data_IF_216059312539
#
_entry.id   IF_216059312539
#
_cell.length_a   1.000
_cell.length_b   1.000
_cell.length_c   1.000
_cell.angle_alpha   90.00
_cell.angle_beta   90.00
_cell.angle_gamma   90.00
#
_symmetry.space_group_name_H-M   'P 1'
#
loop_
_entity.id
_entity.type
_entity.pdbx_description
1 polymer ?
#
# COMPACT_ATOMS: atom_id res chain seq x y z
N UNK A 1 6.71 27.08 55.65
CA UNK A 1 6.24 27.40 54.86
C UNK A 1 6.04 27.10 53.48
N UNK A 2 5.41 26.39 53.07
CA UNK A 2 4.96 26.23 51.61
C UNK A 2 4.20 24.48 51.35
N UNK A 3 3.35 24.19 51.59
CA UNK A 3 2.22 23.33 51.67
C UNK A 3 0.89 23.68 50.93
N UNK A 4 1.54 24.60 49.15
CA UNK A 4 1.04 24.60 48.38
C UNK A 4 0.87 22.79 47.76
N UNK A 5 -0.59 22.64 47.64
CA UNK A 5 -0.94 21.19 46.49
C UNK A 5 -0.53 21.57 45.59
N UNK A 6 0.57 20.79 44.76
CA UNK A 6 0.76 21.13 43.20
C UNK A 6 -0.38 20.78 42.23
N UNK A 7 -0.60 21.80 41.73
CA UNK A 7 -2.00 21.94 40.44
C UNK A 7 -2.04 20.91 40.10
N UNK A 8 -2.84 19.54 39.92
CA UNK A 8 -2.57 18.40 39.00
C UNK A 8 -2.57 18.79 37.73
N UNK A 9 -2.02 19.48 36.99
CA UNK A 9 -2.08 19.98 35.68
C UNK A 9 -1.35 18.70 34.75
N UNK A 10 -0.89 17.86 35.50
CA UNK A 10 0.16 16.77 34.81
C UNK A 10 -1.03 15.48 34.56
N UNK A 11 -2.07 15.71 36.09
CA UNK A 11 -2.96 14.46 35.19
C UNK A 11 -4.19 14.85 34.66
N UNK A 12 -4.54 15.92 34.30
CA UNK A 12 -5.90 16.68 33.50
C UNK A 12 -4.99 16.49 32.10
N UNK A 13 -3.32 17.41 32.05
CA UNK A 13 -3.50 17.13 30.71
C UNK A 13 -3.01 15.48 30.33
N UNK A 14 -2.77 14.49 31.05
CA UNK A 14 -2.45 12.68 30.59
C UNK A 14 -3.85 12.59 30.49
N UNK A 15 -4.74 12.63 31.37
CA UNK A 15 -6.32 12.50 30.52
C UNK A 15 -6.84 13.11 29.51
N UNK A 16 -6.19 14.28 29.07
CA UNK A 16 -6.64 14.89 27.96
C UNK A 16 -6.16 14.26 26.97
N UNK A 17 -4.68 13.98 26.67
CA UNK A 17 -4.06 13.06 25.45
C UNK A 17 -4.81 11.88 25.54
N UNK A 18 -5.20 10.89 26.85
CA UNK A 18 -5.25 9.44 26.48
C UNK A 18 -7.20 9.65 25.94
N UNK A 19 -7.88 10.70 25.95
CA UNK A 19 -9.11 11.04 25.39
C UNK A 19 -8.66 11.21 24.32
N UNK A 20 -8.24 12.02 23.86
CA UNK A 20 -7.85 12.55 22.30
C UNK A 20 -7.09 10.61 21.85
N UNK A 21 -6.52 10.66 21.77
CA UNK A 21 -5.70 9.15 21.40
C UNK A 21 -5.92 8.38 21.40
N UNK A 22 -7.19 8.09 22.66
CA UNK A 22 -8.21 6.79 22.26
C UNK A 22 -8.95 7.29 21.39
N UNK A 23 -9.52 8.03 20.93
CA UNK A 23 -10.53 8.70 20.49
C UNK A 23 -9.68 8.40 18.37
N UNK A 24 -9.45 9.37 18.44
CA UNK A 24 -8.21 9.81 17.26
C UNK A 24 -7.53 8.58 16.75
N UNK A 25 -6.70 7.65 17.68
CA UNK A 25 -5.79 6.36 16.55
C UNK A 25 -7.02 5.62 16.82
N UNK A 26 -8.30 5.10 17.43
CA UNK A 26 -9.19 4.26 16.75
C UNK A 26 -9.71 4.71 15.30
N UNK A 27 -10.25 6.02 15.15
CA UNK A 27 -10.18 6.53 13.64
C UNK A 27 -9.13 6.36 12.74
N UNK A 28 -8.15 6.40 13.24
CA UNK A 28 -6.45 6.51 12.74
C UNK A 28 -5.77 5.06 11.49
N UNK A 29 -6.50 4.08 12.97
CA UNK A 29 -6.29 2.93 12.90
C UNK A 29 -7.26 2.07 12.03
N UNK A 30 -8.10 1.87 12.31
CA UNK A 30 -9.39 1.64 11.33
C UNK A 30 -9.13 2.20 9.78
N UNK A 31 -8.81 3.25 9.59
CA UNK A 31 -8.72 3.76 8.27
C UNK A 31 -7.06 2.77 7.22
N UNK A 32 -6.37 2.78 8.48
CA UNK A 32 -4.88 2.06 8.14
C UNK A 32 -5.61 0.34 8.30
N UNK A 33 -5.75 0.11 8.64
CA UNK A 33 -6.16 -1.69 8.62
C UNK A 33 -7.27 -1.81 7.44
N UNK A 34 -7.73 -1.10 6.86
CA UNK A 34 -8.83 -1.13 5.77
C UNK A 34 -7.90 -0.74 4.63
N UNK A 35 -7.27 0.37 4.19
CA UNK A 35 -5.75 0.59 3.31
C UNK A 35 -5.27 -0.75 3.24
N UNK A 36 -4.67 -1.34 4.28
CA UNK A 36 -3.72 -2.30 4.56
C UNK A 36 -4.92 -3.69 3.84
N UNK A 37 -5.84 -3.61 4.17
CA UNK A 37 -6.30 -4.73 4.01
C UNK A 37 -6.87 -4.73 2.38
N UNK A 38 -7.54 -3.40 1.91
CA UNK A 38 -7.49 -3.16 0.91
C UNK A 38 -6.63 -3.56 -0.26
N UNK A 39 -5.40 -2.95 0.06
CA UNK A 39 -3.98 -3.12 -0.69
C UNK A 39 -3.29 -4.70 -0.46
N UNK A 40 -3.63 -5.80 0.49
CA UNK A 40 -3.49 -6.61 0.30
C UNK A 40 -4.35 -7.61 -0.58
N UNK A 41 -5.43 -7.39 0.35
CA UNK A 41 -6.27 -7.75 -1.17
C UNK A 41 -6.55 -7.93 -2.84
N UNK A 42 -5.85 -6.69 -3.16
CA UNK A 42 -5.92 -6.10 -4.31
C UNK A 42 -4.28 -7.12 -5.14
N UNK A 43 -3.30 -6.93 -4.42
CA UNK A 43 -2.07 -7.69 -4.36
C UNK A 43 -2.31 -8.85 -4.89
N UNK A 44 -3.10 -9.70 -3.56
CA UNK A 44 -2.90 -11.18 -3.75
C UNK A 44 -3.83 -11.40 -5.03
N UNK A 45 -4.89 -10.44 -5.41
CA UNK A 45 -5.96 -10.59 -6.68
C UNK A 45 -5.29 -10.51 -7.45
N UNK A 46 -3.96 -9.61 -7.63
CA UNK A 46 -3.04 -9.46 -8.74
C UNK A 46 -2.23 -10.69 -9.48
N UNK A 47 -2.03 -11.14 -8.21
CA UNK A 47 -0.80 -11.81 -8.08
C UNK A 47 -1.60 -13.01 -8.03
N UNK A 48 -2.34 -13.45 -7.79
CA UNK A 48 -3.19 -14.58 -8.26
C UNK A 48 -3.48 -15.27 -9.86
N UNK A 49 -3.28 -14.27 -10.82
CA UNK A 49 -2.79 -14.24 -11.97
C UNK A 49 -0.95 -14.68 -12.07
N UNK A 50 -0.82 -15.69 -12.83
CA UNK A 50 0.41 -15.84 -13.41
C UNK A 50 1.52 -14.99 -13.93
N UNK A 51 2.21 -14.50 -13.58
CA UNK A 51 2.70 -13.30 -14.57
C UNK A 51 3.03 -13.21 -15.51
N UNK A 52 2.87 -14.46 -16.13
CA UNK A 52 3.19 -14.41 -17.97
C UNK A 52 2.03 -14.01 -18.26
N UNK A 53 0.79 -14.43 -18.00
CA UNK A 53 -0.41 -13.96 -18.91
C UNK A 53 -0.89 -12.59 -18.79
N UNK A 54 -0.35 -11.74 -17.38
CA UNK A 54 -0.62 -10.82 -17.72
C UNK A 54 0.64 -9.76 -18.59
N UNK A 55 1.94 -10.44 -18.96
CA UNK A 55 2.27 -9.72 -19.75
C UNK A 55 1.97 -10.06 -21.15
N UNK A 56 1.47 -11.60 -21.11
CA UNK A 56 1.16 -11.69 -22.59
C UNK A 56 -0.59 -11.03 -23.03
N UNK A 57 -1.13 -10.95 -21.89
CA UNK A 57 -1.80 -9.44 -22.20
C UNK A 57 -2.21 -8.18 -22.34
N UNK A 58 -0.65 -7.07 -22.09
CA UNK A 58 -0.26 -6.01 -21.63
C UNK A 58 0.16 -6.06 -23.09
N UNK A 59 1.19 -7.00 -23.41
CA UNK A 59 1.87 -7.31 -24.95
C UNK A 59 0.50 -7.62 -25.99
N UNK A 60 -0.02 -8.15 -25.50
CA UNK A 60 -1.30 -8.30 -27.14
C UNK A 60 -1.85 -6.55 -26.97
N UNK A 61 -2.51 -5.69 -26.12
CA UNK A 61 -3.09 -4.38 -25.88
C UNK A 61 -2.29 -3.60 -26.54
N UNK A 62 -0.91 -4.01 -26.32
CA UNK A 62 0.18 -2.68 -26.85
C UNK A 62 0.21 -2.63 -28.01
N UNK A 63 0.04 -4.50 -28.64
CA UNK A 63 0.47 -4.78 -30.07
C UNK A 63 -0.87 -4.39 -31.01
N UNK A 64 -1.80 -4.21 -29.99
CA UNK A 64 -3.09 -3.55 -31.24
C UNK A 64 -2.65 -1.25 -30.97
N UNK A 65 -2.55 -1.12 -30.08
CA UNK A 65 -2.99 0.47 -29.82
C UNK A 65 -1.37 1.01 -30.19
N UNK A 66 -0.08 0.49 -29.95
CA UNK A 66 1.22 1.11 -30.20
C UNK A 66 2.24 0.95 -30.87
N UNK A 67 1.51 -0.62 -31.71
CA UNK A 67 2.31 -1.23 -32.81
C UNK A 67 3.40 -2.08 -32.58
N UNK A 68 3.92 -3.33 -33.20
CA UNK A 68 4.86 -3.86 -32.85
C UNK A 68 6.07 -3.63 -32.23
N UNK A 69 6.75 -2.90 -32.54
CA UNK A 69 8.26 -2.23 -31.61
C UNK A 69 7.57 -2.19 -30.64
N UNK A 70 6.67 -1.22 -30.21
CA UNK A 70 6.53 -0.97 -28.64
C UNK A 70 5.95 -1.99 -27.92
N UNK A 71 5.03 -3.38 -28.31
CA UNK A 71 4.67 -4.02 -28.05
C UNK A 71 5.61 -5.29 -27.57
N UNK A 72 6.64 -5.48 -28.53
CA UNK A 72 8.08 -6.28 -27.84
C UNK A 72 9.24 -5.76 -27.34
N UNK A 73 9.10 -4.49 -27.01
CA UNK A 73 9.86 -3.89 -26.19
C UNK A 73 9.41 -3.64 -24.98
N UNK A 74 7.61 -3.78 -24.63
CA UNK A 74 7.09 -3.50 -23.27
C UNK A 74 7.52 -5.26 -22.72
N UNK A 75 7.13 -6.10 -23.49
CA UNK A 75 6.96 -7.71 -23.14
C UNK A 75 8.52 -8.28 -22.72
N UNK A 76 9.63 -7.64 -23.30
CA UNK A 76 10.85 -7.81 -23.27
C UNK A 76 11.48 -7.33 -21.86
N UNK A 77 11.13 -5.79 -21.29
CA UNK A 77 10.96 -5.18 -20.48
C UNK A 77 10.20 -6.06 -19.16
N UNK A 78 8.99 -6.26 -19.40
CA UNK A 78 8.36 -7.01 -18.51
C UNK A 78 8.65 -8.61 -18.11
N UNK A 79 9.50 -9.23 -18.73
CA UNK A 79 10.04 -10.34 -19.13
C UNK A 79 11.70 -10.02 -18.32
N UNK A 80 12.22 -9.17 -18.32
CA UNK A 80 13.33 -8.66 -17.60
C UNK A 80 12.73 -8.33 -16.02
N UNK A 81 11.53 -8.01 -15.97
CA UNK A 81 11.65 -7.66 -14.37
C UNK A 81 10.86 -9.13 -13.92
N UNK A 82 10.59 -9.52 -14.03
CA UNK A 82 10.22 -11.28 -13.66
C UNK A 82 11.25 -11.64 -13.44
N UNK A 83 12.12 -11.68 -14.57
CA UNK A 83 14.02 -12.47 -14.41
C UNK A 83 14.56 -11.84 -13.24
N UNK A 84 14.81 -10.67 -12.87
CA UNK A 84 14.87 -9.96 -11.56
C UNK A 84 14.24 -10.70 -10.60
N UNK A 85 13.13 -11.11 -10.27
CA UNK A 85 12.62 -11.56 -9.44
C UNK A 85 11.86 -10.35 -8.58
N UNK A 86 11.63 -9.06 -9.33
CA UNK A 86 10.58 -7.68 -8.95
C UNK A 86 9.55 -7.78 -9.27
N UNK A 87 8.82 -8.71 -9.26
CA UNK A 87 7.38 -8.68 -10.14
C UNK A 87 6.69 -8.31 -8.98
N UNK A 88 6.74 -9.17 -7.69
CA UNK A 88 6.23 -8.28 -6.31
C UNK A 88 5.85 -7.14 -6.10
N UNK A 89 7.38 -6.49 -6.13
CA UNK A 89 7.46 -5.14 -5.73
C UNK A 89 6.90 -4.44 -7.19
N UNK A 90 6.87 -4.46 -8.12
CA UNK A 90 5.86 -3.66 -9.66
C UNK A 90 4.66 -4.08 -9.13
N UNK A 91 3.75 -4.97 -8.92
CA UNK A 91 2.46 -5.01 -8.80
C UNK A 91 2.04 -4.38 -7.77
N UNK A 92 3.02 -4.40 -6.46
CA UNK A 92 2.64 -3.29 -5.07
C UNK A 92 2.92 -1.96 -5.01
N UNK A 93 3.31 -1.30 -7.10
CA UNK A 93 3.37 0.25 -7.16
C UNK A 93 2.28 0.32 -7.95
N UNK A 94 1.78 -0.87 -8.22
CA UNK A 94 0.36 -0.33 -9.22
C UNK A 94 -0.52 -0.69 -8.46
N UNK A 95 -0.81 -1.39 -7.23
CA UNK A 95 -1.91 -1.58 -6.87
C UNK A 95 -2.46 -0.08 -5.88
#
# INVERSE_FOLDING_TARGET
>A
MDSIPKFPLGDIIEKFIDFTTEHFSVFTRAISDITETALEHLIDGMLFFHPLVFIAIVGMVLFKFSGRKIAIGSVAGLLFILNLGLWDATISTLA
#
